data_IF_112958439551
#
_entry.id   IF_112958439551
#
_cell.length_a   1.000
_cell.length_b   1.000
_cell.length_c   1.000
_cell.angle_alpha   90.00
_cell.angle_beta   90.00
_cell.angle_gamma   90.00
#
_symmetry.space_group_name_H-M   'P 1'
#
loop_
_entity.id
_entity.type
_entity.pdbx_description
1 polymer ?
#
# COMPACT_ATOMS: atom_id res chain seq x y z
N UNK A 1 -22.07 -47.05 -3.95
CA UNK A 1 -21.07 -45.99 -4.08
C UNK A 1 -20.52 -45.74 -1.99
N UNK A 2 -18.92 -45.77 -1.78
CA UNK A 2 -18.89 -45.77 -0.36
C UNK A 2 -18.62 -44.06 0.41
N UNK A 3 -18.38 -43.49 -0.95
CA UNK A 3 -18.31 -41.72 -1.25
C UNK A 3 -19.37 -40.88 -1.49
N UNK A 4 -19.77 -39.96 -1.22
CA UNK A 4 -20.46 -38.73 -1.75
C UNK A 4 -20.54 -37.60 -1.18
N UNK A 5 -19.84 -36.62 -2.10
CA UNK A 5 -19.55 -35.30 -1.44
C UNK A 5 -20.94 -34.23 -1.13
N UNK A 6 -20.86 -33.88 -0.68
CA UNK A 6 -21.95 -32.81 -0.34
C UNK A 6 -21.47 -31.54 -0.13
N UNK A 7 -22.62 -30.20 -0.49
CA UNK A 7 -21.70 -29.08 -0.20
C UNK A 7 -22.78 -28.42 0.39
N UNK A 8 -22.39 -28.32 2.26
CA UNK A 8 -22.91 -27.94 3.09
C UNK A 8 -21.74 -27.08 4.36
N UNK A 9 -22.28 -26.66 5.31
CA UNK A 9 -21.11 -26.21 6.62
C UNK A 9 -21.61 -27.25 8.00
N UNK A 10 -19.82 -27.41 7.91
CA UNK A 10 -20.08 -28.30 8.96
C UNK A 10 -18.55 -27.89 10.05
N UNK A 11 -19.33 -27.70 11.56
CA UNK A 11 -17.99 -27.32 12.33
C UNK A 11 -17.19 -28.11 12.54
N UNK A 12 -17.31 -29.59 12.55
CA UNK A 12 -16.03 -30.53 13.05
C UNK A 12 -17.25 -31.64 12.33
N UNK A 13 -16.21 -32.88 11.85
CA UNK A 13 -16.53 -33.92 11.46
C UNK A 13 -17.18 -34.78 12.40
N UNK A 14 -18.18 -35.75 12.46
CA UNK A 14 -18.78 -36.71 13.38
C UNK A 14 -19.01 -38.00 12.51
N UNK A 15 -18.89 -39.19 13.52
CA UNK A 15 -19.46 -40.29 13.34
C UNK A 15 -20.54 -40.89 13.93
N UNK A 16 -21.61 -41.09 13.25
CA UNK A 16 -23.72 -41.89 13.53
C UNK A 16 -22.72 -42.98 13.77
N UNK A 17 -22.49 -43.94 14.53
CA UNK A 17 -22.21 -45.23 14.97
C UNK A 17 -23.18 -45.93 14.70
N UNK A 18 -24.54 -45.86 14.83
CA UNK A 18 -25.67 -46.56 14.44
C UNK A 18 -25.88 -46.74 12.97
N UNK A 19 -25.80 -45.52 12.30
CA UNK A 19 -26.12 -45.53 11.00
C UNK A 19 -24.79 -45.97 9.89
N UNK A 20 -23.65 -45.73 10.54
CA UNK A 20 -22.45 -46.77 10.09
C UNK A 20 -21.94 -45.46 9.09
N UNK A 21 -22.54 -44.00 9.44
CA UNK A 21 -21.76 -43.02 8.61
C UNK A 21 -20.89 -41.89 8.88
N UNK A 22 -19.22 -41.74 8.33
CA UNK A 22 -18.73 -40.96 8.66
C UNK A 22 -18.83 -39.52 8.11
N UNK A 23 -19.01 -38.15 8.74
CA UNK A 23 -19.05 -37.21 7.73
C UNK A 23 -17.69 -36.61 8.76
N UNK A 24 -16.58 -35.97 7.30
CA UNK A 24 -15.48 -35.26 7.50
C UNK A 24 -16.20 -33.65 6.92
N UNK A 25 -15.22 -33.05 7.41
CA UNK A 25 -15.16 -31.53 6.77
C UNK A 25 -13.75 -31.35 6.06
N UNK A 26 -13.56 -30.65 4.73
CA UNK A 26 -12.53 -30.31 4.61
C UNK A 26 -11.46 -29.53 5.43
N UNK A 27 -12.25 -28.87 6.45
CA UNK A 27 -10.81 -28.93 7.55
C UNK A 27 -10.03 -30.08 8.44
N UNK A 28 -10.93 -30.93 8.38
CA UNK A 28 -10.20 -31.76 8.94
C UNK A 28 -9.72 -33.17 8.33
N UNK A 29 -9.80 -33.02 7.19
CA UNK A 29 -9.00 -33.87 6.12
C UNK A 29 -7.94 -33.17 5.21
N UNK A 30 -7.71 -31.83 5.52
CA UNK A 30 -6.85 -31.04 4.99
C UNK A 30 -6.15 -30.57 6.44
N UNK A 31 -6.38 -30.50 7.30
CA UNK A 31 -5.82 -29.97 8.88
C UNK A 31 -5.71 -28.25 8.66
N UNK A 32 -6.99 -28.20 7.66
CA UNK A 32 -7.00 -26.51 8.00
C UNK A 32 -8.13 -25.90 9.34
N UNK A 33 -7.20 -25.42 9.86
CA UNK A 33 -8.26 -24.61 10.80
C UNK A 33 -9.31 -23.34 10.15
N UNK A 34 -10.10 -23.52 9.84
CA UNK A 34 -11.00 -22.12 9.43
C UNK A 34 -10.93 -21.31 10.60
N UNK A 35 -10.27 -19.85 10.45
CA UNK A 35 -10.46 -18.89 10.84
C UNK A 35 -11.22 -18.39 10.89
N UNK A 36 -12.55 -18.05 11.81
CA UNK A 36 -13.63 -17.52 11.75
C UNK A 36 -13.08 -15.74 11.37
N UNK A 37 -13.36 -15.61 10.44
CA UNK A 37 -13.74 -13.89 10.16
C UNK A 37 -14.85 -13.54 11.52
N UNK A 38 -14.07 -12.56 12.56
CA UNK A 38 -14.96 -11.48 13.14
C UNK A 38 -15.10 -10.43 12.06
N UNK A 39 -16.10 -10.48 11.19
CA UNK A 39 -16.86 -9.39 10.48
C UNK A 39 -17.32 -8.58 11.07
N UNK A 40 -16.57 -7.39 12.00
CA UNK A 40 -16.43 -6.21 12.43
C UNK A 40 -17.12 -5.74 11.23
N UNK A 41 -18.33 -5.14 11.14
CA UNK A 41 -18.95 -4.31 10.36
C UNK A 41 -18.13 -2.78 10.79
N UNK A 42 -17.08 -2.72 9.85
CA UNK A 42 -16.52 -1.48 9.91
C UNK A 42 -17.94 -0.75 8.90
N UNK A 43 -18.23 0.19 9.37
CA UNK A 43 -18.92 1.21 8.61
C UNK A 43 -17.85 1.86 7.15
N UNK A 44 -18.12 1.79 6.61
CA UNK A 44 -17.48 3.00 5.30
C UNK A 44 -17.11 3.91 5.66
N UNK A 45 -15.84 4.45 6.07
CA UNK A 45 -15.75 5.72 6.63
C UNK A 45 -15.92 6.78 5.23
N UNK A 46 -17.16 7.09 5.06
CA UNK A 46 -17.07 7.93 3.92
C UNK A 46 -17.09 9.48 4.33
N UNK A 47 -16.12 9.57 5.41
CA UNK A 47 -15.35 10.72 5.31
C UNK A 47 -13.85 10.54 4.44
N UNK A 48 -13.87 10.33 3.55
CA UNK A 48 -12.91 10.41 2.42
C UNK A 48 -13.15 12.19 2.05
N UNK A 49 -11.81 12.93 2.74
CA UNK A 49 -11.67 14.18 2.60
C UNK A 49 -12.19 15.64 2.95
N UNK A 50 -12.86 15.80 3.96
CA UNK A 50 -13.48 16.89 4.07
C UNK A 50 -12.61 17.70 5.38
N UNK A 51 -11.09 17.20 5.98
CA UNK A 51 -10.00 17.20 7.04
C UNK A 51 -10.05 18.55 6.58
N UNK A 52 -9.67 19.44 5.37
CA UNK A 52 -9.32 20.20 4.69
C UNK A 52 -8.97 21.46 4.95
N UNK A 53 -9.86 21.99 6.35
CA UNK A 53 -9.79 23.27 7.15
C UNK A 53 -10.64 22.92 8.45
N UNK A 54 -9.60 22.20 9.08
CA UNK A 54 -9.20 22.17 10.35
C UNK A 54 -8.44 23.16 10.85
N UNK A 55 -8.56 24.33 10.73
CA UNK A 55 -7.80 25.42 11.31
C UNK A 55 -7.82 25.93 12.57
N UNK A 56 -7.08 25.74 13.63
CA UNK A 56 -7.08 26.11 14.71
C UNK A 56 -6.06 27.47 14.57
N UNK A 57 -6.62 28.66 15.89
CA UNK A 57 -5.74 29.85 15.62
C UNK A 57 -4.35 29.89 16.44
N UNK A 58 -2.79 29.72 16.06
CA UNK A 58 -1.66 29.39 16.02
C UNK A 58 -1.22 28.31 15.07
N UNK A 59 -2.52 27.66 14.55
CA UNK A 59 -1.62 26.51 13.24
C UNK A 59 -0.84 27.41 12.15
N UNK A 60 0.31 26.75 11.48
CA UNK A 60 0.96 27.43 10.77
C UNK A 60 0.33 26.72 9.34
N UNK A 61 -0.41 27.85 8.79
CA UNK A 61 -0.46 27.90 6.87
C UNK A 61 0.37 28.07 6.12
N UNK A 62 0.03 27.75 4.81
CA UNK A 62 0.36 28.60 3.68
C UNK A 62 -0.15 28.77 2.67
N UNK A 63 0.57 30.49 2.80
CA UNK A 63 -0.26 31.05 1.83
C UNK A 63 0.56 31.25 0.02
N UNK A 64 -0.82 30.80 -0.98
CA UNK A 64 0.23 30.47 -2.33
C UNK A 64 1.38 31.38 -2.44
N UNK A 65 0.90 32.78 -2.42
CA UNK A 65 1.93 33.99 -3.04
C UNK A 65 3.01 34.03 -1.60
N UNK A 66 2.46 34.07 -0.17
CA UNK A 66 3.76 34.84 0.24
C UNK A 66 4.04 33.62 1.39
N UNK A 67 3.82 32.33 1.12
CA UNK A 67 4.29 31.53 1.87
C UNK A 67 4.04 31.12 3.20
N UNK A 68 4.87 30.52 4.03
CA UNK A 68 4.24 30.06 5.38
C UNK A 68 4.20 31.25 6.32
N UNK A 69 2.74 31.06 7.00
CA UNK A 69 2.18 32.19 7.92
C UNK A 69 1.66 31.30 8.93
N UNK A 70 1.43 31.70 9.82
CA UNK A 70 0.38 31.39 11.63
C UNK A 70 -0.75 32.14 11.28
N UNK A 71 -1.81 30.94 11.15
CA UNK A 71 -3.48 31.27 11.32
C UNK A 71 -3.86 31.71 12.77
N UNK A 72 -4.28 32.84 12.65
CA UNK A 72 -4.86 34.05 13.76
C UNK A 72 -6.24 34.29 13.90
N UNK A 73 -6.81 33.22 13.41
CA UNK A 73 -8.67 33.70 13.74
C UNK A 73 -9.60 34.58 12.48
N UNK A 74 -10.32 34.65 12.39
CA UNK A 74 -11.24 35.13 11.39
C UNK A 74 -11.12 36.44 12.55
N UNK A 75 -11.13 38.04 11.17
CA UNK A 75 -11.50 39.21 11.37
C UNK A 75 -12.48 39.44 11.04
N UNK A 76 -13.62 40.53 11.07
CA UNK A 76 -14.18 41.28 10.93
C UNK A 76 -13.84 42.74 10.64
N UNK A 77 -13.82 43.17 9.18
CA UNK A 77 -12.80 44.38 8.69
C UNK A 77 -14.61 45.28 7.75
N UNK A 78 -14.69 46.47 8.20
CA UNK A 78 -15.15 47.24 7.55
C UNK A 78 -14.88 47.85 6.60
N UNK A 79 -15.46 47.44 5.58
CA UNK A 79 -15.24 48.17 4.25
C UNK A 79 -16.37 49.09 3.64
N UNK A 80 -16.03 50.59 3.82
CA UNK A 80 -17.81 51.19 3.09
C UNK A 80 -18.84 51.12 2.99
N UNK A 81 -19.23 50.45 4.37
CA UNK A 81 -20.22 49.96 5.01
C UNK A 81 -20.53 48.39 4.91
N UNK A 82 -19.77 48.11 4.58
CA UNK A 82 -20.32 46.72 4.37
C UNK A 82 -19.21 46.01 5.42
N UNK A 83 -19.49 44.51 6.67
CA UNK A 83 -18.63 43.98 6.89
C UNK A 83 -18.33 42.69 6.49
N UNK A 84 -16.95 42.77 6.15
CA UNK A 84 -16.39 40.72 5.07
C UNK A 84 -15.49 40.62 6.20
N UNK A 85 -15.51 39.15 6.19
CA UNK A 85 -14.90 38.55 7.09
C UNK A 85 -13.70 38.55 6.53
N UNK A 86 -12.82 38.02 7.29
CA UNK A 86 -10.98 37.78 6.83
C UNK A 86 -10.28 36.86 7.56
N UNK A 87 -9.65 35.59 6.95
CA UNK A 87 -8.46 35.48 7.91
C UNK A 87 -7.29 35.93 8.12
N UNK A 88 -6.95 36.50 9.32
CA UNK A 88 -6.01 37.01 9.97
C UNK A 88 -4.96 35.75 9.44
N UNK A 89 -4.07 35.99 8.88
CA UNK A 89 -2.64 35.89 8.80
C UNK A 89 -1.86 36.29 9.33
N UNK A 90 -0.19 36.07 10.36
CA UNK A 90 0.94 36.52 10.89
C UNK A 90 2.14 35.66 10.20
N UNK A 91 3.19 36.63 9.51
CA UNK A 91 4.10 36.03 8.67
C UNK A 91 5.53 37.08 9.60
N UNK A 92 6.85 36.29 9.21
CA UNK A 92 7.74 37.01 10.06
C UNK A 92 7.46 38.66 10.31
N UNK A 93 8.37 39.13 11.38
CA UNK A 93 7.98 40.62 11.48
C UNK A 93 7.08 41.03 12.60
N UNK A 94 6.16 39.95 12.62
CA UNK A 94 4.66 40.22 13.18
C UNK A 94 3.90 41.17 11.99
N UNK A 95 4.26 40.96 10.64
CA UNK A 95 3.64 41.31 9.71
C UNK A 95 1.95 40.69 9.54
N UNK A 96 0.84 41.43 9.51
CA UNK A 96 -0.15 40.21 9.38
C UNK A 96 -1.20 40.75 7.71
N UNK A 97 -1.18 39.74 7.65
CA UNK A 97 -2.08 39.72 6.16
C UNK A 97 -3.49 39.46 6.55
N UNK A 98 -4.70 40.38 5.96
CA UNK A 98 -5.85 39.58 5.75
C UNK A 98 -6.44 39.20 4.42
N UNK A 99 -6.87 38.14 4.61
CA UNK A 99 -7.66 37.06 3.15
C UNK A 99 -8.56 37.05 3.40
N UNK A 100 -9.55 37.58 2.41
CA UNK A 100 -10.83 37.96 2.59
C UNK A 100 -11.44 36.41 2.33
N UNK A 101 -12.67 35.90 2.92
CA UNK A 101 -12.95 34.07 3.17
C UNK A 101 -13.35 34.13 1.38
N UNK A 102 -13.83 34.73 0.60
CA UNK A 102 -13.84 34.41 -0.89
C UNK A 102 -12.41 33.89 -1.27
N UNK A 103 -11.55 34.25 -1.07
CA UNK A 103 -9.96 33.58 -1.22
C UNK A 103 -9.53 32.61 -0.54
N UNK A 104 -10.18 32.01 0.23
CA UNK A 104 -10.04 31.22 1.15
C UNK A 104 -9.08 29.91 0.41
N UNK A 105 -9.44 29.24 -0.63
CA UNK A 105 -8.72 28.56 -1.61
C UNK A 105 -7.05 29.05 -1.76
N UNK A 106 -6.51 30.30 -1.66
CA UNK A 106 -5.12 30.58 -1.45
C UNK A 106 -4.02 29.87 -0.37
N UNK A 107 -4.93 29.85 0.73
CA UNK A 107 -4.62 28.94 1.65
C UNK A 107 -5.08 27.46 2.55
N UNK A 108 -3.47 27.10 2.41
CA UNK A 108 -3.53 25.99 2.69
C UNK A 108 -2.99 25.02 4.23
N UNK A 109 -3.47 24.50 5.30
CA UNK A 109 -2.74 23.90 6.34
C UNK A 109 -1.22 23.20 6.37
N UNK A 110 0.00 23.70 7.00
CA UNK A 110 0.52 23.60 6.68
C UNK A 110 0.98 21.90 7.20
N UNK A 111 1.56 21.31 6.56
CA UNK A 111 1.93 20.02 6.58
C UNK A 111 2.98 19.60 6.18
N UNK A 112 3.93 19.45 7.32
CA UNK A 112 5.63 19.31 7.41
C UNK A 112 5.99 18.09 8.07
N UNK A 113 7.32 18.30 8.87
CA UNK A 113 7.84 16.53 9.07
C UNK A 113 7.86 17.32 10.73
N UNK A 114 7.40 16.72 11.41
CA UNK A 114 6.40 16.41 12.92
C UNK A 114 7.83 16.81 13.79
N UNK A 115 9.28 17.07 13.44
CA UNK A 115 10.28 17.48 14.01
C UNK A 115 11.08 18.46 13.70
N UNK A 116 10.66 19.52 13.01
CA UNK A 116 11.41 20.74 12.95
C UNK A 116 9.87 21.57 11.97
N UNK A 117 9.96 22.77 13.66
CA UNK A 117 9.23 24.30 12.92
C UNK A 117 9.50 24.89 11.78
N UNK A 118 9.27 25.28 10.64
CA UNK A 118 9.45 25.91 9.49
C UNK A 118 9.25 27.70 10.08
N UNK A 119 10.31 28.19 9.47
CA UNK A 119 10.53 29.85 9.79
C UNK A 119 8.85 30.12 8.66
N UNK A 120 8.86 31.44 9.42
CA UNK A 120 7.77 32.43 9.30
C UNK A 120 7.90 32.90 7.82
N UNK A 121 7.75 32.77 6.44
CA UNK A 121 7.88 33.82 5.33
C UNK A 121 7.85 34.85 5.75
N UNK A 122 8.59 36.03 4.98
CA UNK A 122 8.72 37.43 5.07
C UNK A 122 8.26 37.59 3.39
N UNK A 123 7.05 38.63 3.94
CA UNK A 123 5.90 39.15 2.61
C UNK A 123 6.82 40.40 1.93
N UNK A 124 6.74 40.64 1.06
CA UNK A 124 7.74 41.10 -0.27
C UNK A 124 9.35 40.74 -0.60
N UNK A 125 9.40 39.53 0.29
CA UNK A 125 10.64 38.65 -0.27
C UNK A 125 10.34 37.87 -1.20
N UNK A 126 11.65 37.78 -2.06
CA UNK A 126 11.71 36.40 -3.00
C UNK A 126 12.46 35.37 -2.54
N UNK A 127 12.51 34.99 -1.48
CA UNK A 127 12.77 34.11 -0.73
C UNK A 127 11.85 32.93 -1.44
N UNK A 128 10.61 33.27 -0.90
CA UNK A 128 9.69 32.17 -1.38
C UNK A 128 9.47 32.00 -2.75
N UNK A 129 9.15 33.08 -3.63
CA UNK A 129 9.30 32.88 -5.02
C UNK A 129 10.48 31.64 -5.78
N UNK A 130 11.74 32.21 -5.12
CA UNK A 130 12.93 31.37 -4.83
C UNK A 130 12.71 29.81 -4.77
N UNK A 131 12.72 29.55 -3.80
CA UNK A 131 12.16 28.21 -3.35
C UNK A 131 10.66 27.89 -3.99
N UNK A 132 10.12 28.49 -4.71
CA UNK A 132 8.89 27.65 -5.43
C UNK A 132 9.40 27.65 -6.54
N UNK A 133 10.18 27.89 -7.24
CA UNK A 133 10.58 27.77 -8.35
C UNK A 133 11.53 26.52 -8.46
N UNK A 134 12.33 26.78 -7.39
CA UNK A 134 13.35 25.76 -7.25
C UNK A 134 12.62 24.40 -7.17
N UNK A 135 11.38 24.32 -6.30
CA UNK A 135 11.05 22.89 -6.28
C UNK A 135 10.08 22.39 -7.44
N UNK A 136 9.92 23.94 -8.29
CA UNK A 136 8.61 22.98 -9.44
C UNK A 136 9.99 22.63 -10.37
N UNK A 137 11.13 23.48 -10.88
CA UNK A 137 12.10 22.38 -11.63
C UNK A 137 12.44 20.87 -11.07
N UNK A 138 13.12 21.05 -9.64
CA UNK A 138 12.78 19.77 -8.98
C UNK A 138 11.94 18.52 -9.46
N UNK A 139 10.53 19.15 -9.37
CA UNK A 139 9.62 18.41 -9.47
C UNK A 139 9.32 18.14 -10.99
N UNK A 140 9.62 18.75 -11.88
CA UNK A 140 9.90 18.36 -13.47
C UNK A 140 10.79 17.81 -13.41
N UNK A 141 12.13 17.68 -13.12
CA UNK A 141 13.16 17.18 -13.24
C UNK A 141 12.91 15.42 -13.07
N UNK A 142 12.30 15.44 -11.56
CA UNK A 142 11.58 13.67 -11.27
C UNK A 142 10.66 13.21 -12.21
N UNK A 143 9.50 14.01 -12.23
CA UNK A 143 8.41 13.77 -13.54
C UNK A 143 9.19 13.27 -14.78
N UNK A 144 10.37 14.01 -15.16
CA UNK A 144 10.97 13.92 -16.44
C UNK A 144 11.62 12.38 -16.23
N UNK A 145 12.38 11.94 -15.65
CA UNK A 145 12.92 10.98 -14.58
C UNK A 145 12.07 9.60 -15.00
N UNK A 146 10.48 9.48 -13.97
CA UNK A 146 9.88 8.71 -14.22
C UNK A 146 9.18 8.37 -15.46
N UNK A 147 8.90 9.43 -16.10
CA UNK A 147 8.62 9.52 -17.80
C UNK A 147 9.25 8.30 -18.61
N UNK A 148 10.78 9.54 -18.88
CA UNK A 148 11.76 8.38 -19.32
C UNK A 148 11.62 6.89 -18.94
N UNK A 149 11.65 6.75 -17.25
CA UNK A 149 11.86 5.76 -17.31
C UNK A 149 10.74 4.33 -17.26
N UNK A 150 9.61 5.14 -17.51
CA UNK A 150 8.39 4.47 -18.24
C UNK A 150 8.75 3.96 -19.78
N UNK A 151 9.10 4.79 -20.18
CA UNK A 151 9.02 4.55 -21.59
C UNK A 151 10.29 3.71 -22.24
N UNK A 152 11.06 3.57 -21.59
CA UNK A 152 12.25 2.77 -21.50
C UNK A 152 11.94 1.42 -21.25
N UNK A 153 11.06 1.17 -20.09
CA UNK A 153 10.32 -0.38 -20.09
C UNK A 153 9.24 -0.63 -20.98
N UNK A 154 8.68 0.16 -21.61
CA UNK A 154 7.62 0.22 -22.37
C UNK A 154 7.58 -0.68 -24.04
N UNK A 155 9.04 0.28 -24.21
CA UNK A 155 9.90 -0.16 -25.47
C UNK A 155 10.60 -1.60 -24.99
N UNK A 156 10.85 -2.60 -23.71
CA UNK A 156 11.98 -3.03 -23.37
C UNK A 156 10.55 -4.32 -23.77
N UNK A 157 10.86 -5.69 -24.29
CA UNK A 157 9.96 -6.70 -24.74
C UNK A 157 10.14 -7.20 -23.08
N UNK A 158 9.11 -7.42 -22.56
CA UNK A 158 8.75 -7.96 -21.02
C UNK A 158 8.50 -9.71 -21.67
N UNK A 159 8.86 -10.56 -20.12
CA UNK A 159 8.45 -11.98 -20.31
C UNK A 159 6.70 -11.79 -19.67
N UNK A 160 6.36 -12.76 -20.14
CA UNK A 160 4.94 -13.23 -20.41
C UNK A 160 5.12 -14.65 -19.35
N UNK A 161 4.18 -14.20 -18.33
CA UNK A 161 4.08 -15.68 -17.33
C UNK A 161 2.42 -16.28 -17.69
N UNK A 162 2.93 -17.81 -17.98
CA UNK A 162 1.46 -18.64 -18.50
C UNK A 162 0.42 -18.48 -17.84
N UNK A 163 -1.22 -18.50 -18.23
CA UNK A 163 -2.55 -18.65 -17.64
C UNK A 163 -2.39 -19.75 -16.35
N UNK A 164 -2.57 -19.45 -14.89
CA UNK A 164 -3.12 -20.48 -14.19
C UNK A 164 -3.11 -22.28 -14.78
N UNK A 165 -2.40 -23.11 -13.92
CA UNK A 165 -2.16 -23.88 -14.07
C UNK A 165 -3.33 -24.39 -12.90
N UNK A 166 -3.48 -25.92 -12.79
CA UNK A 166 -3.70 -26.63 -11.76
C UNK A 166 -3.14 -26.11 -10.14
N UNK A 167 -1.59 -26.33 -10.10
CA UNK A 167 -1.02 -25.74 -8.96
C UNK A 167 -1.00 -24.17 -8.55
N UNK A 168 -1.73 -23.42 -9.18
CA UNK A 168 -1.83 -22.25 -8.71
C UNK A 168 -3.07 -22.04 -8.16
N UNK A 169 -4.28 -22.95 -9.13
CA UNK A 169 -5.91 -22.84 -8.45
C UNK A 169 -5.78 -23.72 -6.77
N UNK A 170 -4.83 -25.11 -6.94
CA UNK A 170 -5.04 -25.17 -5.55
C UNK A 170 -4.20 -24.27 -4.39
N UNK A 171 -2.87 -23.77 -5.00
CA UNK A 171 -2.43 -22.52 -3.99
C UNK A 171 -3.25 -21.51 -3.81
N UNK A 172 -4.11 -21.28 -4.44
CA UNK A 172 -5.32 -19.97 -4.14
C UNK A 172 -6.37 -20.59 -3.45
N UNK A 173 -6.48 -21.96 -3.08
CA UNK A 173 -7.78 -22.68 -2.80
C UNK A 173 -7.18 -23.02 -1.39
N UNK A 174 -5.78 -23.44 -1.08
CA UNK A 174 -5.01 -23.43 0.33
C UNK A 174 -4.88 -22.15 0.85
N UNK A 175 -5.16 -21.21 0.87
CA UNK A 175 -5.22 -19.59 1.56
C UNK A 175 -6.72 -20.24 2.11
N UNK A 176 -6.43 -19.62 3.84
CA UNK A 176 -7.36 -19.97 4.75
C UNK A 176 -8.29 -19.36 5.25
N UNK A 177 -8.37 -18.02 4.77
CA UNK A 177 -9.02 -16.27 4.57
C UNK A 177 -9.51 -16.42 3.69
N UNK A 178 -11.04 -15.86 3.55
CA UNK A 178 -11.76 -15.54 2.06
C UNK A 178 -10.64 -14.10 2.02
N UNK A 179 -11.26 -13.55 0.55
CA UNK A 179 -10.33 -12.45 0.08
C UNK A 179 -11.46 -11.05 0.35
N UNK A 180 -10.89 -10.13 0.22
CA UNK A 180 -11.90 -8.96 0.11
C UNK A 180 -11.74 -8.66 -1.46
N UNK A 181 -12.75 -7.61 -1.34
CA UNK A 181 -13.10 -7.43 -3.24
C UNK A 181 -11.61 -6.69 -3.75
N UNK A 182 -11.10 -5.92 -2.76
CA UNK A 182 -10.15 -5.02 -2.88
C UNK A 182 -8.71 -5.97 -3.36
N UNK A 183 -8.73 -7.25 -2.54
CA UNK A 183 -7.54 -8.00 -2.54
C UNK A 183 -7.95 -8.96 -3.68
N UNK A 184 -8.91 -9.18 -4.40
CA UNK A 184 -9.45 -10.09 -5.49
C UNK A 184 -9.07 -9.06 -6.45
N UNK A 185 -9.22 -7.92 -6.37
CA UNK A 185 -9.21 -7.20 -7.88
C UNK A 185 -7.44 -6.49 -8.21
N UNK A 186 -6.94 -6.69 -6.74
CA UNK A 186 -5.52 -7.08 -6.36
C UNK A 186 -4.64 -7.46 -7.54
N UNK A 187 -5.19 -9.09 -7.39
CA UNK A 187 -4.57 -10.56 -7.59
C UNK A 187 -4.71 -10.27 -9.02
N UNK A 188 -6.15 -10.30 -9.85
CA UNK A 188 -6.35 -10.00 -10.82
C UNK A 188 -6.04 -9.61 -11.64
N UNK A 189 -5.28 -8.30 -11.37
CA UNK A 189 -4.42 -6.89 -11.54
C UNK A 189 -3.47 -7.49 -11.97
N UNK A 190 -2.48 -7.82 -10.90
CA UNK A 190 -1.45 -8.67 -11.14
C UNK A 190 -0.62 -9.31 -11.73
N UNK A 191 -2.28 -10.69 -11.57
CA UNK A 191 -1.96 -11.68 -12.85
C UNK A 191 -1.75 -11.26 -14.19
N UNK A 192 -3.17 -10.79 -14.55
CA UNK A 192 -3.08 -9.62 -15.76
C UNK A 192 -1.79 -9.40 -15.92
N UNK A 193 -1.07 -8.38 -15.39
CA UNK A 193 0.26 -7.65 -15.77
C UNK A 193 1.22 -8.79 -15.91
N UNK A 194 1.43 -9.91 -15.48
CA UNK A 194 2.27 -10.85 -15.33
C UNK A 194 2.12 -12.03 -16.51
N UNK A 195 1.07 -11.95 -17.15
CA UNK A 195 0.44 -12.19 -18.53
C UNK A 195 0.96 -11.26 -19.64
N UNK A 196 1.53 -9.92 -19.21
CA UNK A 196 1.52 -9.14 -20.53
C UNK A 196 2.94 -9.30 -21.26
N UNK A 197 3.29 -9.20 -22.33
CA UNK A 197 4.87 -9.35 -22.65
C UNK A 197 5.53 -7.85 -22.73
N UNK A 198 5.45 -7.38 -21.56
CA UNK A 198 5.69 -5.67 -20.93
C UNK A 198 6.49 -6.29 -19.39
N UNK A 199 7.39 -5.64 -19.18
CA UNK A 199 7.21 -5.41 -17.85
C UNK A 199 6.49 -4.70 -16.94
N UNK A 200 6.14 -5.56 -15.95
CA UNK A 200 5.07 -5.26 -15.19
C UNK A 200 6.13 -3.96 -14.13
N UNK A 201 5.37 -2.95 -13.70
CA UNK A 201 5.50 -2.01 -12.67
C UNK A 201 4.24 -1.45 -12.06
N UNK A 202 3.99 -2.58 -10.45
CA UNK A 202 2.78 -2.39 -9.92
C UNK A 202 3.18 -1.28 -8.47
N UNK A 203 3.09 -0.72 -8.12
CA UNK A 203 2.72 -0.13 -6.79
C UNK A 203 1.36 -0.73 -6.03
N UNK A 204 1.21 -2.01 -5.12
CA UNK A 204 0.64 -2.36 -3.95
C UNK A 204 -0.05 -1.33 -2.71
N UNK A 205 -0.54 -0.69 -2.17
CA UNK A 205 -0.83 -0.57 -1.30
C UNK A 205 -1.89 -0.35 -0.16
N UNK A 206 -1.62 -0.54 0.74
CA UNK A 206 -2.95 -1.04 1.93
C UNK A 206 -2.38 -0.79 3.46
N UNK A 207 -2.90 -1.58 4.25
CA UNK A 207 -2.94 -1.06 5.64
C UNK A 207 -1.96 -2.21 6.08
N UNK A 208 -1.65 -2.27 7.30
CA UNK A 208 -0.52 -3.40 7.85
C UNK A 208 -2.39 -4.73 7.93
N UNK A 209 -1.86 -5.95 7.61
CA UNK A 209 -3.07 -7.15 7.62
C UNK A 209 -3.64 -7.35 6.39
N UNK A 210 -3.58 -6.21 5.63
CA UNK A 210 -4.62 -6.27 4.37
C UNK A 210 -4.37 -7.30 3.41
N UNK A 211 -3.43 -8.30 3.78
CA UNK A 211 -2.93 -9.45 2.93
C UNK A 211 -2.29 -9.17 1.59
N UNK A 212 -1.26 -7.96 1.54
CA UNK A 212 -0.28 -7.87 0.64
C UNK A 212 0.59 -8.85 0.48
N UNK A 213 0.87 -9.81 1.51
CA UNK A 213 2.00 -10.76 0.87
C UNK A 213 1.26 -11.94 0.49
N UNK A 214 -0.13 -12.30 0.51
CA UNK A 214 -0.77 -13.10 -0.27
C UNK A 214 -0.72 -12.81 -1.46
N UNK A 215 -1.07 -11.46 -2.33
CA UNK A 215 -1.20 -11.21 -3.46
C UNK A 215 0.32 -10.91 -3.73
N UNK A 216 1.41 -11.28 -3.22
CA UNK A 216 2.90 -10.89 -3.61
C UNK A 216 2.95 -12.61 -3.74
N UNK A 217 2.56 -13.63 -2.94
CA UNK A 217 2.73 -15.23 -2.67
C UNK A 217 1.99 -15.52 -3.93
N UNK A 218 1.09 -14.88 -4.23
CA UNK A 218 0.32 -15.53 -5.72
C UNK A 218 1.57 -15.40 -6.93
N UNK A 219 1.32 -14.01 -6.96
CA UNK A 219 2.70 -12.92 -8.55
C UNK A 219 3.73 -14.10 -8.61
N UNK A 220 4.61 -14.22 -7.28
CA UNK A 220 5.72 -15.12 -6.97
C UNK A 220 5.16 -16.52 -7.34
N UNK A 221 3.98 -17.37 -7.22
CA UNK A 221 3.28 -18.76 -7.36
C UNK A 221 3.23 -18.73 -8.92
N UNK A 222 2.99 -17.70 -9.56
CA UNK A 222 2.66 -17.63 -11.41
C UNK A 222 3.65 -17.70 -11.97
N UNK A 223 4.94 -16.60 -11.57
CA UNK A 223 6.38 -16.85 -11.94
C UNK A 223 7.25 -18.10 -12.13
N UNK A 224 6.59 -18.78 -10.77
CA UNK A 224 7.53 -20.08 -10.54
C UNK A 224 7.37 -21.08 -11.28
N UNK A 225 5.86 -21.43 -11.24
CA UNK A 225 5.02 -22.26 -12.22
C UNK A 225 5.37 -22.22 -13.92
N UNK A 226 5.76 -20.60 -13.94
CA UNK A 226 6.45 -20.64 -15.58
C UNK A 226 7.88 -21.16 -15.03
N UNK A 227 8.04 -21.31 -14.81
CA UNK A 227 9.34 -21.60 -15.06
C UNK A 227 10.48 -20.74 -14.49
N UNK A 228 10.49 -19.43 -13.93
CA UNK A 228 11.06 -18.47 -13.31
C UNK A 228 11.55 -18.59 -12.20
N UNK A 229 12.64 -17.72 -11.58
CA UNK A 229 13.15 -17.81 -10.23
C UNK A 229 12.49 -15.79 -9.63
N UNK A 230 12.27 -15.93 -8.82
CA UNK A 230 11.55 -14.86 -8.22
C UNK A 230 12.67 -14.46 -6.94
N UNK A 231 12.79 -13.28 -6.68
CA UNK A 231 13.35 -12.45 -5.60
C UNK A 231 12.50 -11.35 -4.97
N UNK A 232 12.83 -11.59 -3.62
CA UNK A 232 12.22 -10.67 -2.84
C UNK A 232 12.96 -10.05 -2.30
N UNK A 233 12.85 -8.95 -2.34
CA UNK A 233 13.64 -7.53 -1.75
C UNK A 233 13.22 -6.88 -0.12
N UNK A 234 13.82 -6.96 0.83
CA UNK A 234 13.52 -6.30 2.11
C UNK A 234 14.26 -5.49 2.75
N UNK A 235 13.54 -4.63 3.42
CA UNK A 235 14.61 -3.57 3.81
C UNK A 235 15.53 -4.24 5.19
N UNK A 236 15.00 -5.06 5.76
CA UNK A 236 15.45 -5.32 7.00
C UNK A 236 15.70 -7.14 7.10
N UNK A 237 16.24 -7.13 7.97
CA UNK A 237 16.88 -8.77 8.29
C UNK A 237 16.04 -9.79 9.08
N UNK A 238 15.21 -8.88 9.75
CA UNK A 238 14.04 -9.36 10.70
C UNK A 238 12.59 -9.63 9.82
N UNK A 239 12.65 -8.48 8.68
CA UNK A 239 11.47 -8.59 7.81
C UNK A 239 12.06 -10.39 6.93
N UNK A 240 13.40 -9.67 6.04
CA UNK A 240 13.80 -11.45 5.44
C UNK A 240 13.55 -12.51 6.10
N UNK A 241 13.80 -12.60 7.43
CA UNK A 241 13.43 -13.95 8.14
C UNK A 241 11.70 -14.40 8.55
N UNK A 242 10.69 -13.28 8.38
CA UNK A 242 9.52 -13.35 8.91
C UNK A 242 8.84 -13.69 6.95
N UNK A 243 9.29 -12.77 5.94
CA UNK A 243 9.18 -12.89 5.31
C UNK A 243 9.46 -14.80 4.12
N UNK A 244 10.69 -14.98 4.62
CA UNK A 244 11.42 -16.36 4.40
C UNK A 244 10.56 -17.48 4.75
N UNK A 245 9.99 -17.18 6.23
CA UNK A 245 9.04 -18.15 7.08
C UNK A 245 7.58 -18.48 6.39
N UNK A 246 6.77 -17.38 6.36
CA UNK A 246 5.72 -17.35 5.67
C UNK A 246 5.84 -17.91 4.45
N UNK A 247 6.79 -17.87 3.51
CA UNK A 247 6.94 -17.77 2.10
C UNK A 247 6.77 -19.46 2.58
N UNK A 248 7.91 -20.16 3.00
CA UNK A 248 8.25 -21.35 3.18
C UNK A 248 6.80 -22.61 3.82
N UNK A 249 6.18 -21.83 4.44
CA UNK A 249 5.08 -22.31 5.28
C UNK A 249 3.98 -22.41 4.45
N UNK A 250 3.69 -21.69 3.38
CA UNK A 250 2.93 -21.05 2.73
C UNK A 250 2.32 -22.28 1.50
N UNK A 251 4.22 -22.43 0.78
CA UNK A 251 4.77 -23.07 -0.36
C UNK A 251 5.01 -24.35 -0.01
N UNK A 252 4.81 -24.96 1.14
CA UNK A 252 5.01 -26.54 2.22
C UNK A 252 4.66 -27.61 0.99
N UNK A 253 3.90 -27.22 0.49
CA UNK A 253 2.87 -28.50 -0.72
C UNK A 253 3.43 -28.90 -1.71
N UNK A 254 4.13 -27.69 -2.24
CA UNK A 254 4.28 -27.30 -3.75
C UNK A 254 5.77 -27.81 -3.72
N UNK A 255 6.52 -28.26 -4.77
CA UNK A 255 8.04 -28.26 -5.07
C UNK A 255 8.86 -27.22 -5.45
N UNK A 256 8.85 -26.33 -4.43
CA UNK A 256 9.51 -25.11 -4.71
C UNK A 256 10.58 -24.72 -3.72
N UNK A 257 11.56 -25.26 -3.90
CA UNK A 257 13.14 -24.11 -2.60
C UNK A 257 12.80 -23.04 -2.41
N UNK A 258 12.26 -22.34 -1.04
CA UNK A 258 12.61 -21.26 -0.92
C UNK A 258 14.16 -20.88 -0.42
N UNK A 259 14.65 -20.02 -0.18
CA UNK A 259 15.81 -19.83 0.66
C UNK A 259 16.28 -18.09 0.78
N UNK A 260 16.92 -17.80 1.90
CA UNK A 260 16.91 -16.67 2.57
C UNK A 260 18.34 -16.11 2.68
N UNK A 261 18.84 -14.90 1.98
CA UNK A 261 20.02 -14.14 2.08
C UNK A 261 20.37 -12.99 3.14
N UNK A 262 20.07 -13.10 4.30
CA UNK A 262 20.64 -12.34 5.08
C UNK A 262 21.81 -12.24 5.97
N UNK A 263 21.58 -11.45 6.95
CA UNK A 263 22.89 -11.11 7.68
C UNK A 263 23.14 -12.40 9.15
N UNK A 264 21.53 -12.68 8.75
CA UNK A 264 21.54 -14.14 9.92
C UNK A 264 22.32 -15.70 9.34
N UNK A 265 22.36 -15.13 8.00
CA UNK A 265 23.17 -16.86 7.12
C UNK A 265 24.44 -16.52 7.53
N UNK A 266 25.41 -17.55 7.78
CA UNK A 266 27.00 -17.53 7.93
C UNK A 266 27.38 -17.65 6.61
N UNK A 267 28.16 -16.73 6.14
CA UNK A 267 28.71 -16.43 4.71
C UNK A 267 28.77 -18.20 4.02
N UNK A 268 29.18 -19.18 4.39
CA UNK A 268 29.16 -20.66 3.91
C UNK A 268 27.88 -20.68 3.24
N UNK A 269 26.84 -20.55 4.03
CA UNK A 269 25.44 -20.90 3.57
C UNK A 269 24.48 -20.04 2.71
N UNK A 270 25.44 -18.60 2.74
CA UNK A 270 25.62 -17.48 2.00
C UNK A 270 25.94 -17.92 0.22
N UNK A 271 26.74 -18.10 0.62
CA UNK A 271 27.74 -19.02 -0.65
C UNK A 271 26.86 -20.03 -1.43
N UNK A 272 26.33 -20.75 -0.50
CA UNK A 272 25.81 -22.41 -0.78
C UNK A 272 24.18 -21.62 -0.77
N UNK A 273 23.50 -20.61 -0.98
CA UNK A 273 22.48 -20.58 -1.41
C UNK A 273 22.76 -19.65 -2.57
N UNK A 274 23.63 -18.59 -3.00
CA UNK A 274 24.02 -18.05 -4.44
C UNK A 274 24.27 -19.04 -5.34
N UNK A 275 25.05 -20.43 -5.09
CA UNK A 275 25.54 -21.41 -6.39
C UNK A 275 24.41 -22.26 -6.39
N UNK A 276 23.33 -22.33 -5.49
CA UNK A 276 21.73 -23.07 -6.03
C UNK A 276 21.07 -22.01 -6.70
N UNK A 277 20.89 -20.68 -6.88
CA UNK A 277 20.38 -19.66 -7.49
C UNK A 277 20.77 -19.39 -8.87
N UNK A 278 22.22 -19.67 -8.86
CA UNK A 278 22.68 -18.74 -10.05
C UNK A 278 22.68 -20.07 -10.91
#
# INVERSE_FOLDING_TARGET
ERLTLCVGRLGRGFRLVRQQLIVLGDSELFNRTEIRPQTRRTRPDARAIDSFLDLEPGNLVVHLAHGIGRYRGLKLIDRQGRSEEHLSLEFRDRVQLYVPVSLIHLVQKYVGPSKTTPELSKIGGSTWEKKKKRVAEAVNDLASDMLRMQAVREAQPGLSHPEGSHWQTEFARAFPYSETADQAEAIDSVGADLRRSRPMDRLLCGDVGYGKTEVAMRAAFQAIDGGRQVAVLVPTTVLAEQHFRTFSERMAEFPVTIESLSRFKTRKQQLGTLQRVA
#
